data_IF_693624164272
#
_entry.id   IF_693624164272
#
_cell.length_a   1.000
_cell.length_b   1.000
_cell.length_c   1.000
_cell.angle_alpha   90.00
_cell.angle_beta   90.00
_cell.angle_gamma   90.00
#
_symmetry.space_group_name_H-M   'P 1'
#
loop_
_entity.id
_entity.type
_entity.pdbx_description
1 polymer ?
#
# COMPACT_ATOMS: atom_id res chain seq x y z
N UNK A 1 -0.24 -18.87 0.40
CA UNK A 1 -0.36 -17.51 0.73
C UNK A 1 1.05 -17.40 0.06
N UNK A 2 1.90 -16.28 -0.80
CA UNK A 2 3.00 -16.55 -1.31
C UNK A 2 3.20 -14.97 -0.19
N UNK A 3 4.62 -15.58 0.03
CA UNK A 3 5.21 -13.84 0.83
C UNK A 3 6.33 -12.97 -0.71
N UNK A 4 5.86 -11.97 -0.64
CA UNK A 4 6.83 -11.27 -1.30
C UNK A 4 7.87 -10.09 -0.60
N UNK A 5 9.26 -10.40 -1.38
CA UNK A 5 10.19 -9.95 -0.62
C UNK A 5 10.38 -8.74 -1.01
N UNK A 6 11.36 -7.38 -0.31
CA UNK A 6 11.21 -6.41 -0.60
C UNK A 6 11.99 -6.33 -2.24
N UNK A 7 12.95 -7.17 -2.17
CA UNK A 7 13.73 -7.20 -3.36
C UNK A 7 12.96 -7.58 -4.57
N UNK A 8 11.62 -8.50 -4.46
CA UNK A 8 10.80 -9.06 -5.48
C UNK A 8 10.24 -7.90 -5.85
N UNK A 9 9.58 -6.83 -4.77
CA UNK A 9 8.44 -6.01 -4.80
C UNK A 9 9.35 -4.52 -6.07
N UNK A 10 10.74 -4.24 -5.41
CA UNK A 10 11.48 -3.31 -6.60
C UNK A 10 11.54 -4.23 -7.53
N UNK A 11 12.02 -5.43 -8.16
CA UNK A 11 11.84 -5.88 -9.01
C UNK A 11 10.34 -5.40 -10.47
N UNK A 12 9.33 -5.75 -9.12
CA UNK A 12 7.91 -5.59 -10.08
C UNK A 12 7.69 -4.24 -10.32
N UNK A 13 8.09 -3.30 -9.50
CA UNK A 13 7.94 -1.99 -9.84
C UNK A 13 9.01 -1.23 -11.18
N UNK A 14 10.02 -2.17 -10.93
CA UNK A 14 10.68 -1.38 -12.38
C UNK A 14 10.50 -2.51 -13.27
N UNK A 15 10.08 -3.47 -13.54
CA UNK A 15 9.06 -4.27 -14.56
C UNK A 15 7.96 -3.68 -15.52
N UNK A 16 7.00 -3.49 -14.18
CA UNK A 16 6.12 -2.74 -14.79
C UNK A 16 6.63 -1.09 -15.64
N UNK A 17 7.42 0.06 -14.86
CA UNK A 17 7.34 1.22 -15.09
C UNK A 17 8.16 0.85 -16.61
N UNK A 18 9.23 -0.21 -16.97
CA UNK A 18 9.96 -0.16 -17.70
C UNK A 18 8.87 -0.50 -18.94
N UNK A 19 7.66 -0.89 -19.19
CA UNK A 19 6.57 -1.02 -19.56
C UNK A 19 5.84 -0.06 -20.00
N UNK A 20 6.06 1.23 -19.39
CA UNK A 20 5.13 2.25 -18.64
C UNK A 20 3.91 2.58 -18.47
N UNK A 21 3.61 1.02 -17.54
CA UNK A 21 2.79 1.04 -16.54
C UNK A 21 3.11 1.59 -15.14
N UNK A 22 1.87 2.35 -14.64
CA UNK A 22 2.12 3.49 -12.96
C UNK A 22 1.94 2.43 -12.70
N UNK A 23 2.46 2.60 -11.15
CA UNK A 23 2.42 1.69 -9.76
C UNK A 23 2.85 2.66 -8.68
N UNK A 24 1.34 2.56 -7.97
CA UNK A 24 1.50 3.49 -6.72
C UNK A 24 2.04 2.18 -5.37
N UNK A 25 2.62 2.55 -4.92
CA UNK A 25 3.75 2.36 -3.88
C UNK A 25 3.10 2.67 -2.82
N UNK A 26 2.30 1.52 -1.86
CA UNK A 26 2.15 1.80 -0.73
C UNK A 26 3.00 1.69 0.42
N UNK A 27 3.34 2.57 1.60
CA UNK A 27 4.57 2.31 2.40
C UNK A 27 3.71 2.36 3.65
N UNK A 28 4.31 1.80 4.64
CA UNK A 28 3.67 1.88 5.97
C UNK A 28 4.94 2.89 6.69
N UNK A 29 4.24 4.34 6.71
CA UNK A 29 5.33 4.94 7.11
C UNK A 29 5.61 5.57 8.75
N UNK A 30 4.34 5.27 9.25
CA UNK A 30 4.16 5.17 10.97
C UNK A 30 2.87 3.80 11.14
N UNK A 31 3.55 3.67 12.72
CA UNK A 31 2.53 2.87 13.19
C UNK A 31 2.11 3.28 14.25
N UNK A 32 1.50 3.04 15.04
CA UNK A 32 1.06 3.28 16.48
C UNK A 32 0.32 2.27 17.10
N UNK A 33 0.25 1.71 18.11
CA UNK A 33 -0.29 0.64 19.16
C UNK A 33 -0.31 -0.73 18.15
N UNK A 34 -1.38 -1.51 17.94
CA UNK A 34 -1.78 -2.96 17.57
C UNK A 34 -1.98 -2.58 15.76
N UNK A 35 -0.89 -2.91 14.91
CA UNK A 35 -0.71 -2.69 13.38
C UNK A 35 -1.00 -3.94 13.07
N UNK A 36 -1.79 -4.13 11.57
CA UNK A 36 -1.44 -5.68 11.31
C UNK A 36 0.23 -5.80 10.33
N UNK A 37 0.78 -4.26 10.52
CA UNK A 37 1.64 -4.69 9.69
C UNK A 37 2.68 -3.73 10.29
N UNK A 38 4.15 -4.03 10.48
CA UNK A 38 5.27 -2.76 10.81
C UNK A 38 5.85 -2.15 9.94
N UNK A 39 6.09 -0.89 10.37
CA UNK A 39 6.80 0.25 9.82
C UNK A 39 7.55 -0.11 8.42
N UNK A 40 7.22 0.41 6.88
CA UNK A 40 8.32 -0.43 6.11
C UNK A 40 7.63 -1.43 5.26
N UNK A 41 6.69 -1.87 5.38
CA UNK A 41 5.49 -2.87 4.51
C UNK A 41 5.19 -2.20 3.25
N UNK A 42 4.89 -2.80 2.73
CA UNK A 42 4.91 -2.19 1.10
C UNK A 42 3.80 -2.79 0.49
N UNK A 43 2.81 -2.43 -0.56
CA UNK A 43 1.93 -3.27 -1.26
C UNK A 43 1.92 -1.99 -2.59
N UNK A 44 1.96 -2.78 -3.36
CA UNK A 44 2.08 -2.08 -5.05
C UNK A 44 0.42 -2.37 -5.42
N UNK A 45 -0.12 -0.90 -6.01
CA UNK A 45 -1.27 -1.14 -6.88
C UNK A 45 -0.94 -0.62 -8.15
N UNK A 46 -1.07 -1.67 -9.13
CA UNK A 46 -0.57 -1.65 -10.76
C UNK A 46 -2.02 -1.09 -11.66
N UNK A 47 -1.71 -0.04 -12.39
CA UNK A 47 -2.35 0.78 -12.88
C UNK A 47 -3.69 -0.44 -13.75
N UNK A 48 -3.00 -1.59 -13.98
CA UNK A 48 -3.85 -2.59 -15.00
C UNK A 48 -4.34 -2.90 -13.68
N UNK A 49 -4.10 -2.67 -12.49
CA UNK A 49 -5.56 -4.00 -11.84
C UNK A 49 -4.93 -4.65 -10.74
N UNK A 50 -3.79 -4.82 -11.15
CA UNK A 50 -3.01 -6.16 -10.29
C UNK A 50 -2.70 -5.73 -8.92
N UNK A 51 -1.83 -6.11 -8.01
CA UNK A 51 -2.04 -5.75 -6.72
C UNK A 51 -0.61 -6.56 -6.31
N UNK A 52 0.26 -6.46 -5.23
CA UNK A 52 1.27 -7.11 -4.73
C UNK A 52 1.53 -7.20 -3.27
N UNK A 53 2.32 -8.12 -2.46
CA UNK A 53 2.61 -7.43 -1.44
C UNK A 53 1.19 -6.54 -0.16
N UNK A 54 1.59 -6.39 0.79
CA UNK A 54 0.25 -6.26 1.88
C UNK A 54 0.70 -5.21 2.67
N UNK A 55 0.04 -4.14 3.20
CA UNK A 55 -0.28 -3.36 3.95
C UNK A 55 -1.03 -3.68 5.52
N UNK A 56 -1.76 -4.38 5.32
CA UNK A 56 -3.27 -4.82 6.29
C UNK A 56 -3.56 -5.69 6.54
N UNK A 57 -3.44 -7.13 5.38
CA UNK A 57 -3.67 -8.02 5.53
C UNK A 57 -5.55 -7.72 5.29
N UNK A 58 -6.14 -7.23 5.04
CA UNK A 58 -8.00 -6.99 5.64
C UNK A 58 -8.22 -5.81 6.26
N UNK A 59 -7.61 -5.64 7.23
CA UNK A 59 -7.90 -4.05 7.96
C UNK A 59 -7.92 -3.10 7.33
N UNK A 60 -7.59 -2.79 6.41
CA UNK A 60 -7.38 -1.57 5.57
C UNK A 60 -6.89 -1.44 4.17
N UNK A 61 -6.87 -2.98 3.69
CA UNK A 61 -6.99 -2.98 2.39
C UNK A 61 -7.36 -2.20 1.29
N UNK A 62 -8.86 -2.04 1.63
CA UNK A 62 -9.72 -1.74 0.71
C UNK A 62 -9.54 -0.19 0.97
N UNK A 63 -9.63 0.14 1.93
CA UNK A 63 -9.22 1.64 1.80
C UNK A 63 -7.82 2.27 1.31
N UNK A 64 -6.94 1.50 1.58
CA UNK A 64 -5.86 1.85 1.05
C UNK A 64 -6.51 1.76 -0.87
N UNK A 65 -6.91 0.66 -1.28
CA UNK A 65 -6.83 0.81 -2.42
C UNK A 65 -7.87 1.99 -3.08
N UNK A 66 -8.67 2.16 -2.26
CA UNK A 66 -9.52 3.43 -3.32
C UNK A 66 -8.75 4.15 -2.85
N UNK A 67 -7.59 4.77 -2.36
CA UNK A 67 -6.60 6.02 -1.93
C UNK A 67 -5.57 5.87 -3.29
N UNK A 68 -5.59 4.58 -3.38
CA UNK A 68 -4.32 4.11 -4.58
C UNK A 68 -4.78 4.57 -5.81
N UNK A 69 -6.14 4.34 -6.22
CA UNK A 69 -6.76 4.64 -7.26
C UNK A 69 -7.01 5.92 -7.17
N UNK A 70 -6.86 6.61 -6.10
CA UNK A 70 -7.28 8.07 -6.11
C UNK A 70 -5.96 8.88 -6.33
N UNK A 71 -4.86 8.42 -6.04
CA UNK A 71 -3.33 8.78 -6.57
C UNK A 71 -3.58 7.99 -8.36
N UNK A 72 -3.27 7.33 -8.79
CA UNK A 72 -3.22 7.17 -9.70
C UNK A 72 -4.28 7.83 -11.03
N UNK A 73 -5.53 8.42 -10.24
CA UNK A 73 -6.54 9.30 -11.17
C UNK A 73 -5.41 10.65 -10.77
N UNK A 74 -5.22 11.09 -9.88
CA UNK A 74 -4.65 12.42 -9.45
C UNK A 74 -3.04 12.73 -10.12
N UNK A 75 -2.40 11.92 -10.23
CA UNK A 75 -0.97 11.60 -10.31
C UNK A 75 -0.36 12.25 -8.64
N UNK A 76 -0.77 12.19 -7.69
CA UNK A 76 -0.23 12.83 -6.82
C UNK A 76 -0.11 11.98 -5.59
N UNK A 77 1.22 12.28 -4.71
CA UNK A 77 1.61 11.30 -4.07
C UNK A 77 0.90 11.93 -2.79
N UNK A 78 0.82 11.11 -1.29
CA UNK A 78 -0.13 11.48 -0.51
C UNK A 78 -0.06 10.77 0.77
N UNK A 79 -0.32 11.18 2.11
CA UNK A 79 0.04 10.61 3.24
C UNK A 79 -1.25 10.45 4.17
N UNK A 80 -1.54 9.23 4.04
CA UNK A 80 -2.86 9.46 4.90
C UNK A 80 -2.93 7.98 6.33
N UNK A 81 -3.52 8.41 6.98
CA UNK A 81 -4.10 7.62 8.01
C UNK A 81 -4.91 6.96 8.62
N UNK A 82 -4.60 5.94 8.55
CA UNK A 82 -5.95 4.66 9.05
C UNK A 82 -6.13 4.81 10.43
N UNK A 83 -6.90 4.47 11.27
CA UNK A 83 -7.33 3.91 12.26
C UNK A 83 -7.96 2.78 12.34
N UNK A 84 -7.57 2.08 13.01
CA UNK A 84 -8.11 0.66 13.01
C UNK A 84 -9.16 0.64 14.43
N UNK A 85 -10.16 0.19 14.58
CA UNK A 85 -11.17 0.15 14.97
C UNK A 85 -11.46 -1.38 15.34
N UNK A 86 -12.01 -1.10 17.05
CA UNK A 86 -12.04 -2.18 17.75
C UNK A 86 -13.08 -3.30 17.10
N UNK A 87 -13.98 -2.73 16.57
CA UNK A 87 -15.12 -3.54 15.54
C UNK A 87 -14.41 -3.48 14.39
N UNK A 88 -13.81 -2.84 13.87
CA UNK A 88 -13.55 -3.37 12.31
C UNK A 88 -12.31 -4.81 12.55
N UNK A 89 -11.83 -4.70 13.53
CA UNK A 89 -10.84 -5.61 13.53
C UNK A 89 -11.75 -7.41 13.99
N UNK A 90 -12.52 -6.81 14.69
CA UNK A 90 -13.34 -7.95 15.42
C UNK A 90 -14.02 -8.73 14.27
N UNK A 91 -14.72 -7.85 13.17
CA UNK A 91 -15.82 -8.72 11.92
C UNK A 91 -14.53 -9.17 11.02
N UNK A 92 -13.22 -8.54 10.92
CA UNK A 92 -12.30 -9.08 10.18
C UNK A 92 -11.35 -10.52 10.50
N UNK A 93 -11.79 -10.57 12.55
CA UNK A 93 -11.02 -11.75 12.94
C UNK A 93 -9.76 -11.25 13.29
N UNK A 94 -9.49 -10.57 13.05
CA UNK A 94 -8.16 -9.68 14.10
C UNK A 94 -8.18 -8.79 14.82
N UNK A 95 -7.06 -8.66 15.78
CA UNK A 95 -7.21 -8.15 16.20
C UNK A 95 -5.84 -6.63 16.65
N UNK A 96 -7.10 -5.62 15.92
CA UNK A 96 -5.75 -4.52 15.75
C UNK A 96 -6.65 -3.18 15.74
N UNK A 97 -6.10 -2.33 16.56
CA UNK A 97 -6.37 -1.06 17.66
C UNK A 97 -5.82 0.47 17.32
N UNK A 98 -5.38 -0.34 16.51
CA UNK A 98 -3.79 0.83 16.15
C UNK A 98 -4.07 1.63 15.46
N UNK A 99 -3.02 2.49 14.64
CA UNK A 99 -2.95 3.82 13.53
C UNK A 99 -1.64 3.90 12.85
N UNK A 100 -2.34 3.48 11.71
CA UNK A 100 -1.58 3.46 10.20
C UNK A 100 -1.01 4.60 9.65
N UNK A 101 0.10 5.12 9.10
CA UNK A 101 0.22 6.42 8.23
C UNK A 101 1.08 5.74 7.25
N UNK A 102 0.20 5.59 6.17
CA UNK A 102 0.15 5.12 5.05
C UNK A 102 1.00 6.43 3.41
N UNK A 103 2.23 6.17 3.07
CA UNK A 103 2.52 7.04 1.99
C UNK A 103 2.02 6.34 0.71
N UNK A 104 1.42 6.72 -0.21
CA UNK A 104 1.20 6.36 -1.39
C UNK A 104 2.01 7.05 -2.36
N UNK A 105 2.74 6.53 -2.89
CA UNK A 105 3.67 7.19 -4.02
C UNK A 105 3.77 6.77 -5.20
N UNK A 106 3.14 7.72 -6.75
CA UNK A 106 3.02 6.98 -7.60
C UNK A 106 4.23 7.20 -8.36
N UNK A 107 4.73 6.00 -9.10
CA UNK A 107 5.48 5.67 -9.80
C UNK A 107 5.30 5.33 -11.71
N UNK A 108 5.98 5.96 -12.54
CA UNK A 108 5.73 5.83 -13.77
C UNK A 108 6.49 5.80 -14.69
N UNK A 109 7.41 5.44 -14.02
CA UNK A 109 9.01 5.08 -15.20
C UNK A 109 9.40 6.20 -16.26
N UNK A 110 9.05 7.51 -15.60
CA UNK A 110 9.37 8.72 -16.51
C UNK A 110 10.51 9.27 -15.25
N UNK A 111 11.62 9.74 -15.91
CA UNK A 111 12.53 10.72 -15.42
C UNK A 111 12.06 11.14 -14.24
N UNK A 112 12.39 11.47 -13.09
CA UNK A 112 12.00 12.46 -12.18
C UNK A 112 13.41 13.41 -11.81
N UNK A 113 13.27 14.62 -12.16
CA UNK A 113 14.56 15.36 -11.71
C UNK A 113 14.60 16.17 -10.83
#
# INVERSE_FOLDING_TARGET
MSSVTRLELYRLIEEATARGERVVVATVAHTRGSTPQRRGAKMLFFEGGAVAGTVGGGCVEAEVWAEAREALRTGRAALHRFTLTADEASEEGMVCGGTMEIFLDLWDGKEKQ
#
